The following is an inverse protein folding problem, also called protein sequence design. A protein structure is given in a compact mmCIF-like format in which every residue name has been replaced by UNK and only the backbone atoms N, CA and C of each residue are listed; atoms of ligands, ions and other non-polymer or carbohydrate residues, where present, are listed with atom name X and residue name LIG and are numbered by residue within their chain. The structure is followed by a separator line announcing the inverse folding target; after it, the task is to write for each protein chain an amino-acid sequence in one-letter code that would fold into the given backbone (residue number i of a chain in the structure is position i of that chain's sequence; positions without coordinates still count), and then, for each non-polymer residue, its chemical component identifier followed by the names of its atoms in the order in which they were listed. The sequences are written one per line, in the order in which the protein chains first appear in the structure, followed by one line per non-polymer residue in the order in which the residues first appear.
data_IF_599471300536
#
_entry.id   IF_599471300536
#
_cell.length_a   1.000
_cell.length_b   1.000
_cell.length_c   1.000
_cell.angle_alpha   90.00
_cell.angle_beta   90.00
_cell.angle_gamma   90.00
#
_symmetry.space_group_name_H-M   'P 1'
#
loop_
_entity.id
_entity.type
_entity.pdbx_description
1 polymer ?
#
# COMPACT_ATOMS: atom_id res chain seq x y z
N UNK A 1 16.08 -9.37 25.57
CA UNK A 1 14.85 -8.48 26.41
C UNK A 1 14.20 -8.35 24.56
N UNK A 2 12.99 -8.33 24.49
CA UNK A 2 11.89 -8.08 23.71
C UNK A 2 11.63 -6.27 23.74
N UNK A 3 12.09 -6.16 22.85
CA UNK A 3 11.56 -4.50 22.66
C UNK A 3 10.04 -4.62 22.36
N UNK A 4 9.25 -4.00 23.12
CA UNK A 4 7.89 -3.32 23.24
C UNK A 4 7.75 -2.82 21.99
N UNK A 5 7.55 -3.21 20.72
CA UNK A 5 7.12 -2.23 19.47
C UNK A 5 6.31 -1.71 19.96
N UNK A 6 6.77 -0.17 19.22
CA UNK A 6 5.96 1.16 19.96
C UNK A 6 4.27 1.06 19.12
N UNK A 7 3.56 1.91 20.22
CA UNK A 7 2.16 2.19 19.81
C UNK A 7 1.82 2.33 18.10
N UNK A 8 0.99 1.52 17.50
CA UNK A 8 0.91 2.34 16.44
C UNK A 8 -0.37 3.28 16.15
N UNK A 9 -0.11 4.31 15.46
CA UNK A 9 -0.82 5.49 14.99
C UNK A 9 -2.46 5.25 15.09
N UNK A 10 -3.16 5.70 15.82
CA UNK A 10 -4.05 5.62 16.12
C UNK A 10 -5.51 5.52 14.38
N UNK A 11 -5.12 6.17 13.70
CA UNK A 11 -5.27 5.98 11.88
C UNK A 11 -5.33 5.08 11.44
N UNK A 12 -4.06 4.36 11.88
CA UNK A 12 -3.51 3.10 11.21
C UNK A 12 -4.20 2.17 11.91
N UNK A 13 -4.32 1.76 13.30
CA UNK A 13 -4.92 0.88 13.73
C UNK A 13 -6.33 0.99 13.86
N UNK A 14 -7.40 1.73 12.99
CA UNK A 14 -8.64 1.92 12.55
C UNK A 14 -8.67 1.50 11.45
N UNK A 15 -7.42 2.04 10.75
CA UNK A 15 -7.68 1.25 9.24
C UNK A 15 -7.45 0.22 9.10
N UNK A 16 -6.68 -0.99 9.86
CA UNK A 16 -6.43 -2.48 9.89
C UNK A 16 -7.77 -2.78 10.52
N UNK A 17 -8.10 -2.58 11.36
CA UNK A 17 -9.68 -3.10 11.96
C UNK A 17 -10.85 -2.97 11.43
N UNK A 18 -10.85 -1.99 10.14
CA UNK A 18 -11.93 -1.33 9.12
C UNK A 18 -11.61 -2.87 7.93
N UNK A 19 -11.03 -2.65 7.36
CA UNK A 19 -10.18 -3.82 6.93
C UNK A 19 -10.45 -5.45 6.83
N UNK A 20 -10.58 -5.69 7.78
CA UNK A 20 -11.34 -6.71 8.77
C UNK A 20 -12.93 -7.04 9.31
N UNK A 21 -13.18 -5.96 9.43
CA UNK A 21 -14.56 -5.59 9.79
C UNK A 21 -16.04 -6.00 8.78
N UNK A 22 -15.57 -6.12 7.37
CA UNK A 22 -16.21 -6.43 6.30
C UNK A 22 -16.95 -7.59 6.60
N UNK A 23 -18.31 -7.49 6.05
CA UNK A 23 -19.33 -8.62 6.00
C UNK A 23 -18.71 -9.41 5.10
N UNK A 24 -18.04 -9.10 3.84
CA UNK A 24 -17.34 -10.26 3.04
C UNK A 24 -16.56 -11.03 3.82
N UNK A 25 -15.79 -10.93 4.69
CA UNK A 25 -14.88 -11.70 5.25
C UNK A 25 -15.58 -12.47 6.49
N UNK A 26 -14.99 -13.88 6.16
CA UNK A 26 -15.09 -14.97 7.60
C UNK A 26 -14.36 -14.17 8.91
N UNK A 27 -14.81 -14.31 9.73
CA UNK A 27 -14.55 -13.70 11.31
C UNK A 27 -13.32 -14.11 11.42
N UNK A 28 -12.93 -15.37 11.34
CA UNK A 28 -12.10 -16.55 11.89
C UNK A 28 -10.62 -16.06 11.44
N UNK A 29 -9.49 -15.75 12.59
CA UNK A 29 -8.22 -15.60 12.06
C UNK A 29 -7.78 -16.92 11.54
N UNK A 30 -7.01 -16.43 9.70
CA UNK A 30 -6.54 -17.62 9.64
C UNK A 30 -4.76 -17.70 9.31
N UNK A 31 -4.12 -16.55 9.82
CA UNK A 31 -2.87 -16.60 9.66
C UNK A 31 -1.85 -18.22 9.82
N UNK A 32 -2.14 -18.70 11.16
CA UNK A 32 -1.15 -19.76 10.99
C UNK A 32 -1.19 -20.92 10.00
N UNK A 33 -2.12 -20.53 8.93
CA UNK A 33 -2.65 -21.84 7.97
C UNK A 33 -2.07 -20.81 6.93
N UNK A 34 -1.90 -19.69 6.94
CA UNK A 34 -1.43 -19.19 5.81
C UNK A 34 0.33 -18.50 5.49
N UNK A 35 0.97 -19.19 7.13
CA UNK A 35 2.51 -19.03 6.59
C UNK A 35 3.46 -19.97 6.29
N UNK A 36 2.85 -20.54 5.22
CA UNK A 36 3.44 -21.39 4.20
C UNK A 36 3.40 -21.06 2.81
N UNK A 37 2.28 -19.82 2.76
CA UNK A 37 2.81 -18.97 1.92
C UNK A 37 3.64 -17.76 1.57
N UNK A 38 4.59 -17.29 0.47
CA UNK A 38 5.13 -16.07 0.36
C UNK A 38 4.14 -14.91 -0.13
N UNK A 39 3.99 -13.72 0.96
CA UNK A 39 3.05 -12.60 0.52
C UNK A 39 3.91 -11.81 0.13
N UNK A 40 5.56 -12.13 -0.24
CA UNK A 40 6.37 -10.97 -0.78
C UNK A 40 6.64 -10.84 -2.36
N UNK A 41 6.37 -11.41 -3.11
CA UNK A 41 5.64 -11.06 -4.47
C UNK A 41 4.57 -10.44 -4.45
N UNK A 42 3.52 -10.37 -3.69
CA UNK A 42 2.33 -9.21 -4.12
C UNK A 42 2.58 -7.91 -3.96
N UNK A 43 3.54 -7.21 -2.61
CA UNK A 43 3.85 -6.16 -2.88
C UNK A 43 4.77 -5.55 -3.62
N UNK A 44 5.13 -6.34 -4.59
CA UNK A 44 6.24 -6.17 -5.55
C UNK A 44 5.06 -5.88 -7.19
N UNK A 45 4.34 -6.23 -6.91
CA UNK A 45 3.41 -6.65 -8.59
C UNK A 45 3.27 -5.45 -9.47
N UNK A 46 2.73 -4.55 -8.18
CA UNK A 46 2.68 -3.00 -9.11
C UNK A 46 3.64 -2.15 -9.70
N UNK A 47 3.66 -1.82 -10.78
CA UNK A 47 4.57 -0.59 -11.18
C UNK A 47 4.88 0.29 -10.05
N UNK A 48 6.04 1.01 -10.58
CA UNK A 48 6.25 2.46 -9.75
C UNK A 48 5.06 3.48 -9.55
N UNK A 49 4.36 3.51 -11.56
CA UNK A 49 3.63 4.61 -11.58
C UNK A 49 1.98 4.02 -10.83
N UNK A 50 1.63 3.31 -10.99
CA UNK A 50 0.21 3.40 -10.06
C UNK A 50 0.51 2.96 -8.45
N UNK A 51 1.54 3.29 -8.23
CA UNK A 51 1.99 3.02 -6.48
C UNK A 51 1.83 4.74 -6.47
N UNK A 52 0.74 5.38 -5.01
CA UNK A 52 0.37 6.56 -5.38
C UNK A 52 0.19 6.57 -3.60
N UNK A 53 0.68 7.96 -3.47
CA UNK A 53 0.86 8.42 -1.62
C UNK A 53 0.95 9.56 -1.64
N UNK A 54 0.98 9.81 -0.23
CA UNK A 54 1.14 11.56 -0.07
C UNK A 54 1.50 11.76 1.54
N UNK A 55 2.50 12.71 1.81
CA UNK A 55 2.45 12.42 3.42
C UNK A 55 2.51 14.05 4.02
N UNK A 56 2.30 14.27 5.15
CA UNK A 56 2.17 15.41 5.84
C UNK A 56 0.61 15.59 5.82
N UNK A 57 0.07 17.05 6.84
CA UNK A 57 -0.87 17.68 6.60
C UNK A 57 -1.93 18.12 5.00
N UNK A 58 -0.58 18.79 3.99
CA UNK A 58 -1.09 19.17 3.15
C UNK A 58 -0.99 18.25 1.58
N UNK A 59 -1.04 17.01 1.94
CA UNK A 59 -0.77 16.17 1.31
C UNK A 59 0.46 15.97 0.16
N UNK A 60 1.59 16.50 0.54
CA UNK A 60 2.56 16.33 -0.76
C UNK A 60 2.68 15.08 -0.86
N UNK A 61 2.94 14.90 -2.34
CA UNK A 61 3.30 14.22 -3.33
C UNK A 61 4.66 13.19 -2.71
N UNK A 62 3.65 11.54 -2.06
CA UNK A 62 5.55 11.10 -1.38
C UNK A 62 5.39 9.59 -2.71
N UNK A 63 6.35 9.75 -3.56
CA UNK A 63 6.71 8.41 -4.47
C UNK A 63 7.00 7.45 -3.70
N UNK A 64 6.35 5.83 -3.75
CA UNK A 64 7.30 4.98 -3.24
C UNK A 64 7.79 4.04 -3.91
N UNK A 65 9.11 3.04 -3.83
CA UNK A 65 9.51 1.96 -4.84
C UNK A 65 9.95 1.16 -3.71
N UNK A 66 8.99 0.20 -3.78
CA UNK A 66 9.70 -1.39 -3.18
C UNK A 66 10.66 -2.22 -4.05
N UNK A 67 11.68 -2.45 -3.53
CA UNK A 67 12.35 -3.03 -4.45
C UNK A 67 13.01 -4.34 -4.11
N UNK A 68 13.22 -5.00 -2.80
CA UNK A 68 12.78 -6.39 -2.46
C UNK A 68 12.24 -6.75 -1.32
N UNK A 69 11.67 -7.96 -1.23
CA UNK A 69 10.61 -8.29 -0.01
C UNK A 69 11.29 -9.56 0.18
N UNK A 70 11.80 -10.19 1.37
CA UNK A 70 12.57 -11.18 1.42
C UNK A 70 12.00 -11.79 2.98
N UNK A 71 11.25 -13.24 2.53
CA UNK A 71 9.89 -13.96 3.79
C UNK A 71 11.46 -14.28 4.58
N UNK A 72 11.20 -13.51 6.29
CA UNK A 72 12.22 -14.55 7.49
C UNK A 72 12.08 -16.46 7.43
N UNK A 73 12.75 -17.07 7.19
CA UNK A 73 12.95 -18.44 7.42
C UNK A 73 12.82 -18.93 8.71
N UNK A 74 13.30 -17.92 9.82
CA UNK A 74 12.90 -17.85 10.83
C UNK A 74 11.73 -17.74 11.69
N UNK A 75 11.34 -16.64 11.00
CA UNK A 75 9.39 -16.09 11.16
C UNK A 75 8.88 -15.85 10.24
N UNK A 76 7.66 -17.02 9.64
CA UNK A 76 7.26 -16.87 8.31
C UNK A 76 6.23 -15.99 8.69
N UNK A 77 5.94 -15.35 9.72
CA UNK A 77 5.11 -14.01 9.37
C UNK A 77 5.37 -12.70 9.08
N UNK A 78 7.06 -12.89 9.25
CA UNK A 78 7.94 -11.40 8.94
C UNK A 78 8.61 -11.09 7.80
N UNK A 79 8.66 -10.25 7.21
CA UNK A 79 9.34 -9.66 5.74
C UNK A 79 10.12 -8.82 6.23
N UNK A 80 11.03 -8.68 5.54
CA UNK A 80 12.47 -7.88 5.08
C UNK A 80 12.21 -7.05 3.97
N UNK A 81 11.74 -5.73 4.34
CA UNK A 81 12.31 -4.72 2.84
C UNK A 81 12.88 -3.97 2.92
N UNK A 82 13.44 -3.67 1.33
CA UNK A 82 14.12 -2.59 1.35
C UNK A 82 13.17 -1.91 -0.15
N UNK A 83 13.60 -0.40 0.08
CA UNK A 83 12.91 0.84 -1.08
C UNK A 83 13.20 2.00 -0.95
N UNK A 84 13.08 2.56 -1.96
CA UNK A 84 13.15 4.23 -2.01
C UNK A 84 11.71 4.72 -1.72
N UNK A 85 11.89 6.38 -1.42
CA UNK A 85 10.86 7.17 -1.28
C UNK A 85 11.64 8.45 -2.01
N UNK A 86 10.08 8.93 -2.79
CA UNK A 86 10.91 10.44 -3.16
C UNK A 86 9.26 11.27 -2.61
N UNK A 87 10.14 12.70 -1.91
CA UNK A 87 9.00 13.42 -1.40
C UNK A 87 9.76 14.83 -2.18
N UNK A 88 9.44 15.83 -2.69
CA UNK A 88 10.31 16.65 -3.48
C UNK A 88 11.06 17.11 -4.11
N UNK A 89 11.34 16.03 -4.92
CA UNK A 89 12.75 15.27 -5.88
C UNK A 89 13.69 14.82 -4.96
N UNK A 90 13.39 14.71 -3.45
CA UNK A 90 14.34 14.03 -2.54
C UNK A 90 14.02 12.55 -2.52
N UNK A 91 15.04 11.53 -2.83
CA UNK A 91 15.10 10.38 -3.31
C UNK A 91 15.82 9.66 -1.72
N UNK A 92 15.07 9.17 -0.79
CA UNK A 92 15.57 7.95 0.65
C UNK A 92 15.51 6.90 0.37
N UNK A 93 16.71 6.07 0.37
CA UNK A 93 16.68 4.56 0.54
C UNK A 93 15.54 4.22 2.41
N UNK A 94 15.29 3.32 2.18
CA UNK A 94 14.66 2.69 2.99
C UNK A 94 14.87 1.47 3.51
N UNK A 95 15.18 1.00 4.41
CA UNK A 95 15.09 -0.75 4.88
C UNK A 95 14.34 -1.25 6.48
N UNK A 96 13.37 -2.01 6.30
CA UNK A 96 12.64 -2.77 7.61
C UNK A 96 11.81 -3.68 7.53
N UNK A 97 10.94 -3.82 7.87
CA UNK A 97 9.98 -5.01 8.51
C UNK A 97 8.56 -4.87 7.77
N UNK A 98 8.03 -6.15 7.35
CA UNK A 98 6.52 -5.96 7.39
C UNK A 98 6.14 -7.08 8.30
N UNK A 99 5.64 -7.43 9.31
CA UNK A 99 4.90 -8.47 10.04
C UNK A 99 3.50 -8.83 9.72
N UNK A 100 3.18 -9.91 9.05
CA UNK A 100 1.49 -10.23 9.06
C UNK A 100 1.60 -10.29 10.63
N UNK A 101 -0.17 -9.83 10.73
CA UNK A 101 -0.25 -9.73 12.22
C UNK A 101 -1.66 -11.00 11.66
N UNK A 102 -2.50 -10.67 10.59
CA UNK A 102 -4.07 -11.19 10.33
C UNK A 102 -4.50 -11.53 8.98
N UNK A 103 -5.26 -12.99 9.03
CA UNK A 103 -5.50 -12.82 7.54
C UNK A 103 -6.65 -13.45 8.19
N UNK A 104 -7.86 -13.46 7.20
CA UNK A 104 -9.14 -13.23 6.86
C UNK A 104 -9.64 -13.64 5.43
N UNK A 105 -10.32 -15.07 5.48
CA UNK A 105 -10.97 -15.78 4.15
C UNK A 105 -12.64 -14.67 3.74
N UNK A 106 -12.11 -14.33 2.79
CA UNK A 106 -13.77 -14.03 2.10
C UNK A 106 -14.47 -15.20 1.45
N UNK A 107 -15.82 -15.63 2.01
CA UNK A 107 -16.50 -16.56 1.69
C UNK A 107 -18.42 -15.92 1.61
N UNK A 108 -19.07 -16.29 0.60
CA UNK A 108 -18.51 -16.52 -0.69
C UNK A 108 -17.73 -15.96 -1.58
N UNK A 109 -16.51 -16.50 -2.62
CA UNK A 109 -15.23 -15.32 -2.74
C UNK A 109 -16.19 -14.52 -3.81
N UNK A 110 -16.90 -14.37 -4.40
CA UNK A 110 -17.92 -13.53 -5.01
C UNK A 110 -18.29 -12.10 -4.28
N UNK A 111 -18.25 -12.39 -3.25
CA UNK A 111 -18.67 -11.26 -2.02
C UNK A 111 -18.17 -9.87 -1.68
N UNK A 112 -16.42 -10.27 -2.75
CA UNK A 112 -15.44 -8.94 -2.42
C UNK A 112 -15.27 -8.54 -3.90
N UNK A 113 -16.28 -9.12 -4.89
CA UNK A 113 -16.47 -8.56 -5.93
C UNK A 113 -17.78 -8.04 -6.98
N UNK A 114 -17.81 -7.25 -6.76
CA UNK A 114 -19.30 -6.25 -7.20
C UNK A 114 -19.61 -6.86 -8.70
N UNK A 115 -19.00 -7.53 -9.37
CA UNK A 115 -19.18 -7.10 -10.95
C UNK A 115 -19.92 -8.04 -11.35
N UNK A 116 -21.59 -8.54 -12.03
CA UNK A 116 -22.49 -9.02 -12.88
C UNK A 116 -21.71 -9.46 -14.64
N UNK A 117 -20.27 -9.06 -15.05
CA UNK A 117 -19.39 -8.68 -15.57
C UNK A 117 -18.45 -10.06 -15.64
N UNK A 118 -18.54 -11.35 -16.61
CA UNK A 118 -17.59 -12.04 -17.22
C UNK A 118 -17.22 -13.54 -15.79
N UNK A 119 -16.95 -14.45 -16.40
CA UNK A 119 -16.36 -15.43 -15.60
C UNK A 119 -15.13 -14.91 -14.45
N UNK A 120 -15.63 -15.59 -13.34
CA UNK A 120 -14.02 -14.84 -12.36
C UNK A 120 -12.98 -16.08 -12.97
N UNK A 121 -11.79 -15.27 -12.44
CA UNK A 121 -10.87 -15.77 -12.61
C UNK A 121 -10.57 -17.47 -11.63
N UNK A 122 -10.44 -18.46 -12.30
CA UNK A 122 -10.55 -19.90 -11.49
C UNK A 122 -9.74 -19.62 -10.18
N UNK A 123 -10.39 -19.71 -8.97
CA UNK A 123 -9.96 -19.08 -7.63
C UNK A 123 -10.80 -19.69 -6.71
N UNK A 124 -10.15 -20.53 -5.59
CA UNK A 124 -10.09 -20.84 -4.44
C UNK A 124 -10.89 -20.41 -3.60
N UNK A 125 -10.28 -19.24 -3.39
CA UNK A 125 -10.41 -18.63 -1.93
C UNK A 125 -9.65 -17.27 -2.25
N UNK A 126 -10.67 -16.18 -1.62
CA UNK A 126 -10.03 -14.73 -2.09
C UNK A 126 -9.86 -14.62 -0.18
N UNK A 127 -8.90 -13.00 -0.17
CA UNK A 127 -8.87 -12.88 1.36
C UNK A 127 -9.07 -11.70 1.84
N UNK A 128 -8.50 -10.96 2.91
CA UNK A 128 -7.49 -9.86 2.97
C UNK A 128 -6.58 -10.47 4.02
N UNK A 129 -4.88 -10.14 4.26
CA UNK A 129 -4.08 -9.94 5.06
C UNK A 129 -3.74 -8.47 5.52
N UNK A 130 -3.69 -8.42 7.02
CA UNK A 130 -3.16 -7.65 7.56
C UNK A 130 -1.97 -7.78 8.42
N UNK A 131 -1.17 -6.74 8.02
CA UNK A 131 0.47 -6.56 8.51
C UNK A 131 0.41 -5.25 8.78
N UNK A 132 1.48 -5.54 9.92
CA UNK A 132 2.18 -4.03 10.74
C UNK A 132 3.75 -3.92 10.04
N UNK A 133 4.10 -2.66 9.43
CA UNK A 133 5.14 -2.41 8.92
C UNK A 133 6.24 -1.16 9.62
N UNK A 134 6.90 -1.00 9.48
CA UNK A 134 8.00 -0.32 10.00
C UNK A 134 9.46 -0.43 8.92
N UNK A 135 9.42 1.31 8.63
CA UNK A 135 10.36 1.23 7.02
C UNK A 135 11.48 2.34 7.79
N UNK A 136 12.73 2.57 8.01
CA UNK A 136 13.58 3.59 8.30
C UNK A 136 14.48 3.73 7.09
N UNK A 137 14.94 5.05 6.91
CA UNK A 137 15.52 5.71 5.94
C UNK A 137 16.78 5.49 7.28
N UNK A 138 17.61 6.40 6.57
CA UNK A 138 19.31 6.29 6.84
C UNK A 138 19.16 7.67 7.92
N UNK A 139 19.52 7.36 9.03
CA UNK A 139 19.82 8.53 10.02
C UNK A 139 21.25 9.90 9.62
N UNK A 140 21.76 9.36 8.99
CA UNK A 140 23.20 10.27 8.71
C UNK A 140 22.56 10.77 7.31
N UNK A 141 20.89 10.95 7.03
CA UNK A 141 21.09 12.23 5.71
C UNK A 141 19.87 12.81 6.50
N UNK A 142 19.90 14.33 5.93
CA UNK A 142 18.86 15.07 5.99
C UNK A 142 17.35 14.83 5.66
N UNK A 143 16.24 15.49 5.74
CA UNK A 143 14.90 14.91 5.65
C UNK A 143 14.86 13.72 5.71
N UNK A 144 15.33 12.80 6.70
CA UNK A 144 15.06 11.31 7.18
C UNK A 144 14.45 11.34 7.92
N UNK A 145 13.38 9.88 8.22
CA UNK A 145 12.74 9.59 9.54
C UNK A 145 12.17 7.97 9.31
N UNK A 146 11.46 7.45 10.25
CA UNK A 146 10.62 6.15 9.99
C UNK A 146 9.28 6.36 9.83
N UNK A 147 8.94 5.38 8.58
CA UNK A 147 7.58 5.34 8.47
C UNK A 147 7.05 4.00 9.30
N UNK A 148 5.76 4.07 10.17
CA UNK A 148 5.19 3.27 10.39
C UNK A 148 3.64 2.98 10.38
N UNK A 149 2.96 1.55 10.35
CA UNK A 149 1.81 1.82 10.01
C UNK A 149 0.72 0.18 9.97
N UNK A 150 0.15 0.39 9.09
CA UNK A 150 -0.39 -0.81 8.80
C UNK A 150 -0.41 -0.78 7.25
N UNK A 151 -0.28 -2.68 6.58
CA UNK A 151 -0.37 -2.73 5.55
C UNK A 151 -1.74 -3.59 4.95
N UNK A 152 -2.43 -3.32 4.05
CA UNK A 152 -3.71 -4.41 4.09
C UNK A 152 -3.38 -4.29 2.55
N UNK A 153 -3.59 -6.23 2.55
CA UNK A 153 -3.36 -7.04 1.21
C UNK A 153 -4.30 -7.73 0.85
N UNK A 154 -4.72 -7.40 -0.29
CA UNK A 154 -6.34 -8.38 -0.74
C UNK A 154 -5.26 -9.72 -1.98
N UNK A 155 -5.67 -11.01 -1.67
CA UNK A 155 -5.14 -11.53 -2.00
C UNK A 155 -6.17 -12.93 -3.08
N UNK A 156 -5.97 -13.69 -3.37
CA UNK A 156 -6.38 -14.79 -4.01
C UNK A 156 -5.50 -16.12 -3.81
N UNK A 157 -6.37 -17.64 -3.70
CA UNK A 157 -5.78 -18.21 -4.32
C UNK A 157 -6.55 -19.31 -5.32
N UNK A 158 -5.49 -19.61 -6.45
CA UNK A 158 -6.42 -20.24 -7.47
C UNK A 158 -6.36 -21.54 -6.99
N UNK A 159 -6.98 -22.87 -7.56
CA UNK A 159 -7.15 -23.99 -7.43
C UNK A 159 -6.24 -24.92 -7.86
N UNK A 160 -4.97 -24.39 -7.88
CA UNK A 160 -3.74 -25.09 -7.52
C UNK A 160 -2.99 -24.43 -6.09
N UNK A 161 -3.87 -23.99 -5.25
CA UNK A 161 -3.47 -23.31 -4.29
C UNK A 161 -2.48 -22.62 -4.22
N UNK A 162 -1.70 -21.76 -5.51
CA UNK A 162 -0.56 -20.36 -5.39
C UNK A 162 -1.56 -18.99 -5.11
N UNK A 163 -1.01 -18.26 -4.14
CA UNK A 163 -1.23 -17.19 -4.22
C UNK A 163 -0.41 -16.40 -5.01
N UNK A 164 -1.86 -15.31 -5.49
CA UNK A 164 -2.06 -14.29 -6.36
C UNK A 164 -2.27 -12.87 -6.00
N UNK A 165 -1.58 -11.90 -5.99
CA UNK A 165 -1.99 -10.59 -5.95
C UNK A 165 -3.85 -10.39 -6.31
N UNK A 166 -4.39 -9.91 -6.08
CA UNK A 166 -5.72 -9.83 -6.31
C UNK A 166 -6.22 -8.69 -7.18
N UNK A 167 -5.79 -8.58 -8.23
CA UNK A 167 -6.20 -7.87 -9.36
C UNK A 167 -7.45 -8.33 -9.90
N UNK A 168 -8.34 -8.90 -9.76
CA UNK A 168 -9.70 -9.61 -10.50
C UNK A 168 -10.44 -8.32 -10.79
N UNK A 169 -10.66 -7.06 -10.10
CA UNK A 169 -11.49 -6.08 -10.37
C UNK A 169 -10.63 -4.85 -10.99
N UNK A 170 -9.66 -4.98 -11.08
CA UNK A 170 -8.78 -3.98 -12.01
C UNK A 170 -9.16 -2.92 -12.38
N UNK A 171 -10.18 -3.58 -13.42
CA UNK A 171 -10.96 -2.32 -14.51
C UNK A 171 -11.91 -1.72 -13.27
N UNK A 172 -12.55 -1.76 -12.14
CA UNK A 172 -13.69 -1.30 -10.91
C UNK A 172 -13.20 0.38 -10.98
N UNK A 173 -14.14 1.18 -11.13
CA UNK A 173 -14.08 2.15 -10.57
C UNK A 173 -13.96 2.13 -9.41
N UNK A 174 -12.44 2.65 -8.38
CA UNK A 174 -12.15 2.62 -6.71
C UNK A 174 -11.39 1.42 -6.23
N UNK A 175 -10.77 0.67 -7.74
CA UNK A 175 -9.45 -0.76 -7.56
C UNK A 175 -8.62 0.21 -6.39
N UNK A 176 -8.48 -0.41 -5.82
CA UNK A 176 -7.59 -0.49 -4.97
C UNK A 176 -6.84 -1.56 -4.17
N UNK A 177 -4.97 -1.72 -3.84
CA UNK A 177 -4.78 -2.80 -3.32
C UNK A 177 -3.22 -2.45 -2.52
N UNK A 178 -3.07 -3.41 -1.80
CA UNK A 178 -1.37 -2.97 -1.07
C UNK A 178 -1.52 -1.56 -0.50
N UNK A 179 -2.13 -1.49 0.47
CA UNK A 179 -3.15 -0.36 0.83
C UNK A 179 -1.86 0.27 2.27
N UNK A 180 -1.51 1.05 2.39
CA UNK A 180 -0.57 1.40 3.84
C UNK A 180 -1.15 2.96 4.23
N UNK A 181 -1.60 2.49 5.54
CA UNK A 181 -1.80 3.62 6.28
C UNK A 181 -0.91 4.02 7.45
N UNK A 182 -0.48 4.94 7.73
CA UNK A 182 0.70 5.32 8.37
C UNK A 182 1.18 6.53 8.90
N UNK A 183 2.45 6.92 9.37
CA UNK A 183 3.01 7.99 9.82
C UNK A 183 4.47 7.58 9.54
N UNK A 184 5.05 9.17 9.00
CA UNK A 184 6.39 9.33 9.03
C UNK A 184 7.16 10.18 9.86
N UNK A 185 7.45 9.46 11.12
CA UNK A 185 8.63 10.49 12.25
C UNK A 185 10.24 10.82 11.34
N UNK A 186 10.39 12.07 11.59
CA UNK A 186 11.36 12.68 11.07
C UNK A 186 12.52 12.26 12.49
N UNK A 187 13.76 11.92 12.12
CA UNK A 187 14.51 12.16 13.19
C UNK A 187 15.62 13.27 13.22
N UNK A 188 15.18 14.54 12.33
CA UNK A 188 16.01 15.85 13.02
C UNK A 188 14.72 16.16 13.95
N UNK A 189 13.51 16.55 13.57
CA UNK A 189 12.66 17.50 14.11
C UNK A 189 11.84 16.43 15.28
N UNK A 190 11.92 15.49 15.29
CA UNK A 190 10.68 14.17 16.07
C UNK A 190 9.36 14.28 15.84
N UNK A 191 9.09 15.98 14.76
CA UNK A 191 7.94 15.56 14.22
C UNK A 191 7.34 14.39 13.36
N UNK A 192 5.77 13.95 13.83
CA UNK A 192 5.03 12.93 13.41
C UNK A 192 4.51 13.39 11.73
N UNK A 193 4.72 13.06 10.70
CA UNK A 193 3.40 13.33 10.05
C UNK A 193 2.84 11.97 9.30
N UNK A 194 1.57 12.72 8.83
CA UNK A 194 0.65 11.25 8.63
C UNK A 194 0.96 10.88 7.15
N UNK A 195 0.98 9.65 6.88
CA UNK A 195 1.87 8.96 5.61
C UNK A 195 1.02 8.01 4.72
N UNK A 196 0.20 8.08 3.96
CA UNK A 196 -0.34 7.04 3.57
C UNK A 196 0.18 6.40 2.00
N UNK A 197 0.16 5.55 1.63
CA UNK A 197 0.26 5.20 -0.06
C UNK A 197 -0.18 3.36 -0.05
N UNK A 198 -0.56 3.56 -1.44
CA UNK A 198 -1.79 2.12 -2.04
C UNK A 198 -1.24 2.22 -3.36
N UNK A 199 -1.46 1.11 -4.03
CA UNK A 199 -1.71 0.69 -5.62
C UNK A 199 -2.92 1.34 -5.89
N UNK A 200 -3.09 2.26 -6.76
CA UNK A 200 -4.20 2.61 -7.33
C UNK A 200 -4.85 4.04 -7.12
N UNK A 201 -5.17 3.33 -5.26
CA UNK A 201 -5.59 4.88 -4.51
C UNK A 201 -5.08 4.82 -3.16
N UNK A 202 -5.28 5.95 -2.72
CA UNK A 202 -4.27 5.68 -1.59
C UNK A 202 -5.71 5.84 -0.45
N UNK A 203 -5.22 5.01 0.34
CA UNK A 203 -6.03 4.66 1.97
C UNK A 203 -6.16 5.79 2.69
N UNK A 204 -7.70 6.37 3.05
CA UNK A 204 -7.84 7.41 4.30
C UNK A 204 -7.88 8.85 3.63
N UNK A 205 -7.27 8.72 2.07
CA UNK A 205 -7.38 10.23 1.52
C UNK A 205 -8.14 11.60 2.00
N UNK A 206 -9.57 11.39 1.94
CA UNK A 206 -10.65 12.49 2.69
C UNK A 206 -10.67 13.00 1.78
N UNK A 207 -10.58 14.35 1.52
CA UNK A 207 -10.79 15.40 1.11
C UNK A 207 -9.97 15.41 -0.38
N UNK A 208 -8.94 14.95 0.07
CA UNK A 208 -7.75 15.01 -0.89
C UNK A 208 -8.36 13.98 -2.26
N UNK A 209 -8.85 13.04 -2.28
CA UNK A 209 -9.32 12.23 -3.47
C UNK A 209 -10.47 12.51 -4.13
N UNK A 210 -10.77 13.51 -5.24
CA UNK A 210 -12.26 13.98 -5.26
C UNK A 210 -12.61 12.61 -6.52
N UNK A 211 -11.86 11.81 -6.77
CA UNK A 211 -11.84 11.27 -7.67
C UNK A 211 -12.99 10.32 -7.60
N UNK A 212 -14.12 9.93 -8.93
CA UNK A 212 -15.36 8.79 -9.03
C UNK A 212 -14.66 7.54 -9.09
N UNK A 213 -14.14 7.29 -10.42
CA UNK A 213 -13.07 6.45 -10.40
C UNK A 213 -11.96 5.75 -9.89
N UNK A 214 -10.61 6.47 -10.75
CA UNK A 214 -9.14 6.56 -10.16
C UNK A 214 -9.14 7.83 -9.14
N UNK A 215 -7.95 7.92 -8.66
CA UNK A 215 -7.42 8.54 -7.95
C UNK A 215 -7.41 10.05 -8.29
N UNK A 216 -8.13 11.17 -8.24
CA UNK A 216 -8.02 12.82 -8.46
C UNK A 216 -7.33 13.44 -7.43
N UNK A 217 -6.35 14.08 -7.44
CA UNK A 217 -5.91 15.18 -6.64
C UNK A 217 -6.76 16.17 -6.34
N UNK A 218 -7.69 16.52 -5.41
CA UNK A 218 -7.95 17.96 -5.12
C UNK A 218 -7.07 18.93 -5.80
N UNK A 219 -7.71 19.92 -6.07
CA UNK A 219 -7.02 21.13 -6.75
C UNK A 219 -6.49 22.01 -6.17
N UNK A 220 -6.66 22.45 -5.11
CA UNK A 220 -5.85 22.46 -4.08
C UNK A 220 -4.56 22.46 -3.46
N UNK A 221 -4.63 21.05 -3.38
CA UNK A 221 -2.86 20.06 -3.40
C UNK A 221 -2.34 20.05 -4.51
N UNK A 222 -2.91 20.86 -6.04
CA UNK A 222 -1.95 20.15 -7.31
C UNK A 222 -0.88 20.46 -7.20
N UNK A 223 0.01 21.64 -6.26
CA UNK A 223 1.22 22.24 -6.33
C UNK A 223 1.97 22.03 -5.30
N UNK A 224 1.40 20.85 -4.77
CA UNK A 224 1.74 20.11 -3.69
C UNK A 224 2.73 18.63 -4.47
N UNK A 225 3.10 18.80 -5.54
CA UNK A 225 3.60 17.62 -6.47
C UNK A 225 2.66 16.35 -6.70
N UNK A 226 1.72 17.14 -7.28
CA UNK A 226 0.48 16.70 -8.19
C UNK A 226 0.43 16.98 -9.55
N UNK A 227 1.12 18.17 -9.89
CA UNK A 227 0.46 18.75 -11.38
C UNK A 227 0.64 17.67 -12.17
N UNK A 228 2.25 16.65 -12.42
CA UNK A 228 1.88 16.00 -13.25
C UNK A 228 1.49 14.36 -13.13
N UNK A 229 0.85 14.15 -12.50
CA UNK A 229 -0.32 13.15 -11.80
C UNK A 229 -1.78 13.35 -12.74
N UNK A 230 -1.65 14.59 -12.11
CA UNK A 230 -3.57 15.03 -12.67
C UNK A 230 -3.40 15.42 -14.04
N UNK A 231 -2.57 15.94 -14.82
CA UNK A 231 -1.91 16.27 -15.90
C UNK A 231 -1.35 15.10 -16.75
N UNK A 232 -0.78 13.79 -16.30
CA UNK A 232 -1.12 12.35 -17.04
C UNK A 232 -2.18 11.80 -17.28
N UNK A 233 -3.27 11.83 -16.65
CA UNK A 233 -4.81 11.30 -16.37
C UNK A 233 -5.51 11.16 -17.47
N UNK A 234 -5.34 12.69 -18.74
CA UNK A 234 -5.64 12.96 -19.76
C UNK A 234 -5.00 12.34 -21.13
N UNK A 235 -5.53 10.94 -21.25
CA UNK A 235 -4.85 10.03 -22.30
C UNK A 235 -4.81 10.86 -23.51
N UNK A 236 -5.29 11.54 -23.49
CA UNK A 236 -5.83 12.20 -25.18
C UNK A 236 -4.68 13.24 -25.65
N UNK A 237 -3.68 14.18 -24.73
CA UNK A 237 -3.18 15.57 -24.42
C UNK A 237 -1.86 15.76 -24.26
N UNK A 238 -1.57 14.71 -22.86
CA UNK A 238 -0.45 15.23 -22.36
C UNK A 238 0.87 14.19 -21.80
N UNK A 239 1.49 13.65 -23.14
CA UNK A 239 2.45 12.84 -23.36
C UNK A 239 3.78 13.26 -22.32
N UNK A 240 4.03 14.65 -22.37
CA UNK A 240 5.30 15.12 -21.82
C UNK A 240 5.12 14.99 -20.15
N UNK A 241 3.86 15.12 -19.19
CA UNK A 241 3.39 15.34 -17.87
C UNK A 241 3.37 13.40 -17.70
N UNK A 242 2.88 12.85 -18.55
CA UNK A 242 3.29 11.30 -18.50
C UNK A 242 4.50 10.81 -18.23
N UNK A 243 5.37 11.05 -19.24
CA UNK A 243 6.69 10.81 -19.32
C UNK A 243 7.33 11.14 -17.91
N UNK A 244 7.10 11.97 -17.65
CA UNK A 244 7.59 12.60 -16.18
C UNK A 244 6.90 11.79 -14.98
N UNK A 245 6.15 11.55 -14.76
CA UNK A 245 5.13 10.84 -13.94
C UNK A 245 5.97 8.86 -13.87
N UNK A 246 6.14 8.55 -15.03
CA UNK A 246 6.50 7.77 -15.27
C UNK A 246 8.31 7.64 -15.28
N UNK A 247 8.95 8.25 -15.07
CA UNK A 247 10.01 8.28 -15.24
C UNK A 247 10.95 7.71 -14.09
N UNK A 248 11.87 6.59 -14.70
CA UNK A 248 12.68 6.20 -13.23
C UNK A 248 13.23 7.31 -12.43
N UNK A 249 12.63 7.27 -11.16
CA UNK A 249 13.18 8.06 -10.18
C UNK A 249 14.15 7.18 -9.22
N UNK A 250 13.91 6.17 -8.68
CA UNK A 250 14.66 5.17 -8.01
C UNK A 250 15.89 4.03 -8.67
N UNK A 251 16.26 4.56 -9.29
CA UNK A 251 18.01 4.58 -9.74
C UNK A 251 18.87 4.92 -8.79
#
# INVERSE_FOLDING_TARGET
MSQKAAPLPAESAAFGRAALAGTALRPAEKLGQYTKYNFGPLLLQASATVVVGFIGPDYQRLRVKVLTVDKSGADPALYQITGKTEVAGLVRAFRGTLRLQQVREATPVKQLYASEEGPLPDMAVAGVAVGRYELTESPAQDHTGIFRGVAVMRWYLDHRHRLHYDDINKMSDSFCNNQFAGSWTSYATKKTQRCNWGDYRIPNAGDFDTGAGELSPAEKYLTNGWQDYAAGQNLSVNSAARRREERTWWK
#
